data_IF_585251725803
#
_entry.id   IF_585251725803
#
_cell.length_a   1.000
_cell.length_b   1.000
_cell.length_c   1.000
_cell.angle_alpha   90.00
_cell.angle_beta   90.00
_cell.angle_gamma   90.00
#
_symmetry.space_group_name_H-M   'P 1'
#
loop_
_entity.id
_entity.type
_entity.pdbx_description
1 polymer ?
#
# COMPACT_ATOMS: atom_id res chain seq x y z
N UNK A 1 8.80 12.22 -5.14
CA UNK A 1 9.40 12.70 -4.53
C UNK A 1 9.20 12.14 -3.09
N UNK A 2 8.35 11.80 -2.45
CA UNK A 2 7.89 10.60 -1.27
C UNK A 2 9.26 9.31 -1.83
N UNK A 3 9.12 8.94 -2.69
CA UNK A 3 9.52 7.69 -2.90
C UNK A 3 11.29 7.76 -3.26
N UNK A 4 11.60 8.67 -3.22
CA UNK A 4 13.01 8.82 -3.37
C UNK A 4 13.51 9.25 -1.66
N UNK A 5 12.83 10.41 -0.79
CA UNK A 5 12.65 10.01 0.68
C UNK A 5 12.62 8.96 1.23
N UNK A 6 11.90 7.69 0.81
CA UNK A 6 11.74 6.63 1.55
C UNK A 6 13.07 5.88 1.11
N UNK A 7 13.69 5.79 -0.26
CA UNK A 7 14.74 5.39 -0.96
C UNK A 7 15.77 5.64 -0.13
N UNK A 8 16.00 7.22 0.39
CA UNK A 8 16.99 7.70 1.20
C UNK A 8 16.51 6.95 2.25
N UNK A 9 15.43 6.59 3.03
CA UNK A 9 15.41 6.37 4.43
C UNK A 9 15.72 4.81 4.53
N UNK A 10 15.85 4.09 3.45
CA UNK A 10 16.10 2.50 3.50
C UNK A 10 17.34 2.67 3.22
N UNK A 11 17.97 3.63 2.68
CA UNK A 11 19.91 3.79 2.36
C UNK A 11 20.55 4.49 3.55
N UNK A 12 19.68 4.96 4.35
CA UNK A 12 19.91 5.72 5.55
C UNK A 12 19.82 4.39 6.86
N UNK A 13 18.89 3.67 6.78
CA UNK A 13 18.82 2.35 7.02
C UNK A 13 19.42 1.16 7.18
N UNK A 14 20.04 1.30 5.53
CA UNK A 14 21.12 -0.05 5.43
C UNK A 14 22.67 0.73 6.24
N UNK A 15 22.84 2.16 6.15
CA UNK A 15 24.07 2.82 6.73
C UNK A 15 23.38 2.59 8.38
N UNK A 16 22.63 2.93 8.71
CA UNK A 16 22.53 3.30 10.62
C UNK A 16 22.43 1.46 10.99
N UNK A 17 21.85 0.93 10.05
CA UNK A 17 21.85 -0.23 11.03
C UNK A 17 23.49 -1.30 10.97
N UNK A 18 24.25 -1.03 9.92
CA UNK A 18 25.67 -0.94 9.83
C UNK A 18 26.55 -0.51 10.91
N UNK A 19 26.13 0.53 11.20
CA UNK A 19 27.15 1.36 11.86
C UNK A 19 26.70 1.47 13.35
N UNK A 20 25.31 1.66 13.94
CA UNK A 20 25.59 2.20 15.28
C UNK A 20 25.48 1.30 15.82
N UNK A 21 26.90 0.74 16.58
CA UNK A 21 27.42 0.10 17.53
C UNK A 21 27.21 0.91 18.66
N UNK A 22 26.03 1.24 19.37
CA UNK A 22 25.96 1.57 20.68
C UNK A 22 27.16 0.87 22.17
N UNK A 23 28.21 2.11 22.27
CA UNK A 23 29.28 1.56 23.22
C UNK A 23 29.10 2.39 24.21
N UNK A 24 28.44 2.71 24.66
CA UNK A 24 28.06 3.87 25.83
C UNK A 24 27.02 3.13 26.68
N UNK A 25 26.74 3.98 27.42
CA UNK A 25 25.45 3.06 28.45
C UNK A 25 24.05 2.16 28.05
N UNK A 26 24.72 1.61 27.67
CA UNK A 26 23.54 0.02 27.38
C UNK A 26 22.22 0.04 27.83
N UNK A 27 21.99 0.46 29.17
CA UNK A 27 21.00 0.63 29.92
C UNK A 27 19.97 1.68 29.05
N UNK A 28 20.55 3.32 28.93
CA UNK A 28 19.97 4.49 28.81
C UNK A 28 19.36 3.96 27.36
N UNK A 29 20.44 3.61 26.44
CA UNK A 29 20.35 3.17 25.25
C UNK A 29 19.10 1.84 25.11
N UNK A 30 19.04 1.12 25.42
CA UNK A 30 17.80 -0.38 25.10
C UNK A 30 16.68 0.59 25.94
N UNK A 31 16.32 1.62 26.58
CA UNK A 31 15.16 1.79 27.44
C UNK A 31 14.84 3.46 26.01
N UNK A 32 15.94 3.70 25.40
CA UNK A 32 15.33 5.08 25.07
C UNK A 32 15.12 4.13 23.28
N UNK A 33 15.57 3.50 22.74
CA UNK A 33 14.77 2.58 21.63
C UNK A 33 13.76 1.68 21.87
N UNK A 34 13.31 1.25 22.89
CA UNK A 34 11.93 0.48 23.52
C UNK A 34 11.21 1.73 23.92
N UNK A 35 11.45 2.93 23.77
CA UNK A 35 10.47 3.89 24.10
C UNK A 35 9.82 4.89 22.77
N UNK A 36 11.07 4.91 22.21
CA UNK A 36 10.96 5.06 20.54
C UNK A 36 10.28 3.91 19.43
N UNK A 37 10.37 2.39 20.01
CA UNK A 37 9.35 1.60 19.50
C UNK A 37 7.57 1.82 19.91
N UNK A 38 7.85 2.42 21.19
CA UNK A 38 6.30 2.30 22.16
C UNK A 38 5.56 3.74 21.36
N UNK A 39 5.98 4.92 21.10
CA UNK A 39 6.14 5.49 20.69
C UNK A 39 5.43 5.61 19.32
N UNK A 40 6.58 5.06 18.28
CA UNK A 40 5.79 4.90 16.82
C UNK A 40 4.99 3.48 16.72
N UNK A 41 4.71 2.97 17.76
CA UNK A 41 3.73 1.94 17.67
C UNK A 41 1.93 2.56 18.46
N UNK A 42 2.10 3.89 19.28
CA UNK A 42 1.46 4.21 19.68
C UNK A 42 0.88 5.31 18.49
N UNK A 43 1.71 6.10 17.69
CA UNK A 43 1.36 6.92 16.90
C UNK A 43 0.99 6.48 15.73
N UNK A 44 0.96 5.03 15.58
CA UNK A 44 0.40 3.99 14.44
C UNK A 44 -0.89 3.82 14.53
N UNK A 45 -1.15 3.19 16.04
CA UNK A 45 -2.57 2.78 16.62
C UNK A 45 -3.58 4.29 16.71
N UNK A 46 -2.86 5.44 17.13
CA UNK A 46 -3.67 6.16 17.44
C UNK A 46 -3.80 6.64 15.80
N UNK A 47 -2.82 6.95 14.97
CA UNK A 47 -3.38 7.03 13.17
C UNK A 47 -4.58 6.16 12.88
N UNK A 48 -4.55 5.22 13.58
CA UNK A 48 -5.45 4.38 13.08
C UNK A 48 -7.09 4.10 14.00
N UNK A 49 -6.84 4.60 14.83
CA UNK A 49 -8.25 4.48 15.74
C UNK A 49 -8.76 5.34 16.02
N UNK A 50 -7.91 7.32 15.86
CA UNK A 50 -8.16 8.45 16.54
C UNK A 50 -9.07 9.43 15.95
N UNK A 51 -9.08 8.53 14.43
CA UNK A 51 -10.31 9.11 13.57
C UNK A 51 -11.71 9.10 14.46
N UNK A 52 -12.27 8.45 15.72
CA UNK A 52 -13.45 8.54 16.00
C UNK A 52 -14.03 9.56 16.69
N UNK A 53 -12.74 10.64 16.67
CA UNK A 53 -13.54 12.13 17.47
C UNK A 53 -13.68 12.97 16.57
N UNK A 54 -13.08 13.07 15.16
CA UNK A 54 -13.15 13.80 13.99
C UNK A 54 -14.65 13.56 13.56
N UNK A 55 -14.98 12.01 13.29
CA UNK A 55 -15.93 11.06 12.96
C UNK A 55 -17.67 11.88 13.64
N UNK A 56 -17.11 12.06 14.71
CA UNK A 56 -18.51 12.20 15.62
C UNK A 56 -18.94 13.89 15.30
N UNK A 57 -18.13 14.54 14.87
CA UNK A 57 -17.98 16.28 14.40
C UNK A 57 -18.62 16.12 13.27
N UNK A 58 -18.25 15.83 12.44
CA UNK A 58 -18.85 15.49 11.24
C UNK A 58 -19.90 14.64 10.95
N UNK A 59 -20.11 13.35 11.36
CA UNK A 59 -21.33 12.95 11.53
C UNK A 59 -22.53 13.40 12.27
N UNK A 60 -22.13 14.38 13.46
CA UNK A 60 -23.43 15.50 13.68
C UNK A 60 -23.36 16.88 13.05
N UNK A 61 -22.55 17.37 12.09
CA UNK A 61 -22.89 17.84 11.41
C UNK A 61 -23.73 17.57 10.00
N UNK A 62 -23.50 16.38 9.56
CA UNK A 62 -24.13 16.07 8.80
C UNK A 62 -26.00 15.78 9.03
N UNK A 63 -25.77 15.32 10.35
CA UNK A 63 -27.08 14.86 11.40
C UNK A 63 -27.98 16.24 11.47
N UNK A 64 -26.88 17.17 11.78
CA UNK A 64 -27.49 18.60 12.03
C UNK A 64 -28.43 19.67 10.59
N UNK A 65 -27.10 19.03 9.72
CA UNK A 65 -28.13 19.86 8.39
C UNK A 65 -28.75 18.92 7.66
N UNK A 66 -29.15 17.56 8.20
CA UNK A 66 -30.20 16.55 7.43
C UNK A 66 -31.59 17.49 8.33
N UNK A 67 -31.62 17.57 9.61
CA UNK A 67 -32.48 17.68 10.82
C UNK A 67 -32.96 19.40 10.59
N UNK A 68 -31.95 20.41 10.11
CA UNK A 68 -32.57 21.27 10.35
C UNK A 68 -33.34 21.46 8.80
N UNK A 69 -33.24 20.77 7.30
CA UNK A 69 -33.72 20.43 6.39
C UNK A 69 -35.06 20.17 6.73
N UNK A 70 -35.27 19.08 7.28
CA UNK A 70 -36.64 18.39 8.34
C UNK A 70 -37.43 19.41 8.52
N UNK A 71 -36.95 20.09 9.83
CA UNK A 71 -37.66 21.41 10.24
C UNK A 71 -37.85 22.65 9.43
N UNK A 72 -37.65 22.77 8.03
CA UNK A 72 -37.82 23.74 7.60
C UNK A 72 -38.61 23.69 6.47
N UNK A 73 -39.11 22.39 6.43
CA UNK A 73 -40.30 21.93 5.85
C UNK A 73 -41.76 21.99 6.19
N UNK A 74 -42.03 22.41 7.34
CA UNK A 74 -43.36 22.08 8.54
C UNK A 74 -43.97 23.68 8.83
N UNK A 75 -43.26 24.91 8.44
CA UNK A 75 -43.39 26.15 8.33
C UNK A 75 -44.03 27.13 7.55
N UNK A 76 -44.81 26.82 6.74
CA UNK A 76 -46.04 28.46 6.51
C UNK A 76 -45.47 29.15 5.34
N UNK A 77 -46.15 29.43 4.30
CA UNK A 77 -46.39 30.09 3.49
C UNK A 77 -45.89 31.84 3.88
N UNK A 78 -45.09 32.57 3.05
CA UNK A 78 -45.97 33.79 2.34
C UNK A 78 -44.73 35.06 1.83
N UNK A 79 -45.27 35.20 0.47
CA UNK A 79 -44.71 36.11 -0.39
C UNK A 79 -43.26 36.79 -0.27
N UNK A 80 -43.06 37.66 -1.07
CA UNK A 80 -42.44 38.80 -2.12
C UNK A 80 -40.77 39.23 -1.52
N UNK A 81 -40.43 39.01 -2.96
CA UNK A 81 -39.06 39.64 -3.35
C UNK A 81 -38.12 40.56 -2.60
N UNK A 82 -36.86 40.54 -2.94
CA UNK A 82 -35.39 41.45 -3.00
C UNK A 82 -35.01 41.83 -1.65
N UNK A 83 -33.88 41.25 -1.38
CA UNK A 83 -32.04 41.54 -1.36
C UNK A 83 -31.37 40.81 -1.61
N UNK A 84 -30.23 41.26 -2.46
CA UNK A 84 -29.41 40.17 -2.63
C UNK A 84 -28.57 40.06 -1.45
N UNK A 85 -28.02 39.67 -0.82
CA UNK A 85 -26.98 39.38 -0.24
C UNK A 85 -25.67 38.06 -0.44
N UNK A 86 -25.22 38.24 -1.25
CA UNK A 86 -23.79 37.11 -1.23
C UNK A 86 -22.99 37.31 0.04
N UNK A 87 -23.18 35.89 0.56
CA UNK A 87 -22.19 35.03 1.72
C UNK A 87 -21.00 34.61 1.06
N UNK A 88 -19.92 35.02 0.50
CA UNK A 88 -19.54 34.42 -0.31
C UNK A 88 -18.88 33.30 0.26
N UNK A 89 -18.82 32.10 -0.59
CA UNK A 89 -17.91 30.52 -0.29
C UNK A 89 -17.05 30.95 -2.08
N UNK A 90 -16.25 31.85 -2.46
CA UNK A 90 -15.23 31.67 -3.57
C UNK A 90 -14.18 32.76 -2.84
N UNK A 91 -13.14 32.55 -2.61
CA UNK A 91 -11.73 32.31 -2.59
C UNK A 91 -11.23 31.32 -3.62
N UNK A 92 -10.97 31.05 -4.99
CA UNK A 92 -11.62 30.03 -5.33
C UNK A 92 -9.65 28.87 -5.10
N UNK A 93 -10.41 28.07 -5.05
CA UNK A 93 -9.21 26.51 -5.09
C UNK A 93 -9.48 26.56 -6.48
N UNK A 94 -8.84 26.36 -7.37
CA UNK A 94 -8.21 25.92 -8.66
C UNK A 94 -8.55 24.28 -8.44
N UNK A 95 -9.58 23.46 -9.50
CA UNK A 95 -10.28 22.19 -9.11
C UNK A 95 -8.55 21.50 -8.89
N UNK A 96 -7.28 21.59 -9.37
CA UNK A 96 -6.05 21.18 -9.21
C UNK A 96 -5.71 21.60 -7.45
N UNK A 97 -6.06 22.07 -7.01
CA UNK A 97 -4.90 22.31 -5.57
C UNK A 97 -6.15 22.15 -4.50
N UNK A 98 -7.79 22.05 -4.63
CA UNK A 98 -8.46 21.47 -3.31
C UNK A 98 -7.98 19.46 -3.95
N UNK A 99 -8.06 19.11 -5.24
CA UNK A 99 -8.11 17.69 -5.19
C UNK A 99 -6.64 16.95 -4.59
N UNK A 100 -5.51 17.95 -4.99
CA UNK A 100 -3.91 18.03 -4.77
C UNK A 100 -4.31 17.88 -2.70
N UNK A 101 -4.61 19.03 -2.29
CA UNK A 101 -4.98 19.13 -1.16
C UNK A 101 -5.58 18.19 -0.40
N UNK A 102 -6.79 17.67 -1.29
CA UNK A 102 -7.14 16.71 -0.52
C UNK A 102 -6.41 15.27 -0.01
N UNK A 103 -6.26 14.69 -1.99
CA UNK A 103 -5.20 13.94 -1.92
C UNK A 103 -4.01 13.34 -1.42
N UNK A 104 -2.79 14.97 -0.99
CA UNK A 104 -1.90 14.73 -0.43
C UNK A 104 -2.28 14.62 1.28
N UNK A 105 -2.97 15.28 1.74
CA UNK A 105 -3.44 15.08 2.89
C UNK A 105 -3.46 13.61 3.04
N UNK A 106 -4.38 12.82 2.55
CA UNK A 106 -4.15 11.09 2.62
C UNK A 106 -2.82 10.57 2.56
N UNK A 107 -2.43 10.67 1.33
CA UNK A 107 -1.00 10.14 1.35
C UNK A 107 -0.33 10.48 1.93
N UNK A 108 -0.24 11.66 2.76
CA UNK A 108 0.42 12.24 4.10
C UNK A 108 0.03 11.12 5.34
N UNK A 109 -1.22 10.74 5.14
CA UNK A 109 -1.65 9.83 6.16
C UNK A 109 -1.30 8.22 6.27
N UNK A 110 -1.34 7.63 4.70
CA UNK A 110 -0.92 6.78 4.57
C UNK A 110 0.47 6.76 4.75
N UNK A 111 1.60 7.75 4.79
CA UNK A 111 2.68 7.84 5.03
C UNK A 111 3.36 7.99 6.09
N UNK A 112 2.86 8.52 6.99
CA UNK A 112 2.61 8.38 8.45
C UNK A 112 2.62 7.54 9.16
N UNK A 113 1.53 6.36 8.98
CA UNK A 113 1.03 5.24 9.28
C UNK A 113 2.22 4.49 8.90
N UNK A 114 2.29 4.32 7.76
CA UNK A 114 3.38 3.20 7.19
C UNK A 114 5.21 3.50 7.67
N UNK A 115 5.51 4.78 7.91
CA UNK A 115 6.67 5.59 8.34
C UNK A 115 6.85 4.77 9.87
N UNK A 116 5.44 5.27 10.79
CA UNK A 116 5.71 4.82 11.88
C UNK A 116 5.75 3.11 12.33
N UNK A 117 4.97 2.51 11.08
CA UNK A 117 5.17 1.13 11.35
C UNK A 117 6.79 0.56 10.89
N UNK A 118 7.00 1.16 10.09
CA UNK A 118 9.09 0.93 9.85
C UNK A 118 9.43 1.74 10.92
N UNK A 119 9.59 3.05 11.22
CA UNK A 119 10.24 3.16 12.49
C UNK A 119 9.93 2.37 13.88
N UNK A 120 8.89 1.97 14.10
CA UNK A 120 9.07 0.87 15.24
C UNK A 120 9.67 -0.41 14.74
N UNK A 121 9.65 -1.08 14.02
CA UNK A 121 10.63 -2.17 12.90
C UNK A 121 12.14 -1.93 13.22
N UNK A 122 12.46 -0.48 12.87
CA UNK A 122 13.49 -0.44 12.89
C UNK A 122 14.34 -0.30 14.36
N UNK A 123 13.92 0.60 15.01
CA UNK A 123 14.41 0.62 16.15
C UNK A 123 14.25 -0.75 17.13
N UNK A 124 13.36 -1.73 16.75
CA UNK A 124 13.31 -3.16 17.42
C UNK A 124 15.07 -3.64 17.02
N UNK A 125 15.11 -3.74 15.68
CA UNK A 125 16.75 -4.47 15.30
C UNK A 125 17.59 -3.34 16.00
N UNK A 126 17.59 -2.27 16.04
CA UNK A 126 18.79 -1.21 17.04
C UNK A 126 18.86 -1.47 18.03
N UNK A 127 17.31 -2.18 18.84
CA UNK A 127 17.60 -2.77 20.47
C UNK A 127 18.14 -4.15 20.65
N UNK A 128 17.97 -4.72 19.46
CA UNK A 128 18.01 -6.64 19.67
C UNK A 128 19.62 -6.39 19.75
N UNK A 129 20.22 -4.73 18.96
CA UNK A 129 21.72 -5.26 18.56
C UNK A 129 22.72 -4.66 19.81
N UNK A 130 21.94 -3.81 20.50
CA UNK A 130 22.65 -3.12 21.31
C UNK A 130 22.97 -4.30 22.36
N UNK A 131 24.59 -4.06 22.38
CA UNK A 131 25.71 -4.89 23.05
C UNK A 131 25.87 -6.28 22.71
N UNK A 132 25.63 -6.32 21.32
CA UNK A 132 26.09 -7.51 20.66
C UNK A 132 27.59 -6.96 19.93
N UNK A 133 28.68 -7.73 20.17
CA UNK A 133 30.51 -6.93 19.76
C UNK A 133 29.95 -7.96 18.07
N UNK A 134 29.65 -7.27 16.84
CA UNK A 134 30.05 -7.71 15.81
C UNK A 134 32.29 -8.05 15.72
N UNK A 135 32.07 -9.32 15.70
CA UNK A 135 33.64 -9.83 15.63
C UNK A 135 33.81 -9.63 13.91
N UNK A 136 34.34 -8.68 13.92
CA UNK A 136 34.82 -8.25 12.49
C UNK A 136 34.25 -8.54 11.29
N UNK A 137 33.43 -7.43 11.32
CA UNK A 137 33.20 -6.71 10.09
C UNK A 137 34.24 -5.43 9.84
N UNK A 138 35.20 -6.09 9.05
CA UNK A 138 35.79 -5.58 7.91
C UNK A 138 34.74 -4.06 7.22
N UNK A 139 35.65 -3.27 7.36
CA UNK A 139 34.68 -2.00 6.75
C UNK A 139 35.29 -2.69 5.20
N UNK A 140 34.15 -3.76 4.91
CA UNK A 140 34.19 -3.45 2.76
C UNK A 140 32.91 -2.14 2.60
N UNK A 141 34.00 -1.37 2.19
CA UNK A 141 33.69 0.03 1.49
C UNK A 141 32.66 -0.71 0.57
N UNK A 142 31.21 -1.29 0.01
CA UNK A 142 30.78 -1.60 -1.16
C UNK A 142 31.27 -0.37 -1.97
N UNK A 143 31.71 -0.55 -2.85
CA UNK A 143 32.20 -0.01 -4.23
C UNK A 143 30.69 -0.10 -4.72
N UNK A 144 29.74 0.98 -4.94
CA UNK A 144 28.38 0.81 -4.52
C UNK A 144 28.34 0.85 -6.70
N UNK A 145 29.63 0.07 -7.67
CA UNK A 145 29.02 0.18 -9.37
C UNK A 145 27.67 -0.75 -9.21
N UNK A 146 26.39 -0.35 -9.06
CA UNK A 146 25.21 -1.07 -8.76
C UNK A 146 25.21 -0.79 -10.61
N UNK A 147 25.94 -1.83 -11.25
CA UNK A 147 25.87 -1.55 -12.90
C UNK A 147 24.16 -2.41 -13.30
N UNK A 148 23.03 -1.68 -13.48
CA UNK A 148 22.02 -2.13 -13.78
C UNK A 148 21.97 -2.52 -15.27
N UNK A 149 22.14 -3.67 -15.46
CA UNK A 149 22.69 -4.41 -16.75
C UNK A 149 20.98 -4.34 -16.92
N UNK A 150 20.36 -3.83 -17.58
CA UNK A 150 18.93 -3.59 -18.42
C UNK A 150 18.77 -4.54 -19.88
N UNK A 151 19.27 -4.86 -20.37
CA UNK A 151 19.99 -5.29 -21.37
C UNK A 151 19.43 -7.05 -21.45
N UNK A 152 18.52 -6.96 -21.09
CA UNK A 152 17.90 -8.54 -21.21
C UNK A 152 16.60 -8.25 -20.44
N UNK A 153 15.76 -6.92 -19.66
CA UNK A 153 14.53 -7.00 -19.19
C UNK A 153 13.58 -5.82 -19.61
N UNK A 154 13.79 -5.53 -20.60
CA UNK A 154 13.11 -4.56 -21.76
C UNK A 154 11.82 -4.68 -22.20
N UNK A 155 11.61 -6.28 -22.55
CA UNK A 155 10.16 -6.84 -22.57
C UNK A 155 9.52 -6.37 -21.35
N UNK A 156 10.23 -6.96 -20.03
CA UNK A 156 9.26 -7.32 -18.98
C UNK A 156 9.05 -5.50 -18.49
N UNK A 157 9.89 -4.69 -18.55
CA UNK A 157 9.68 -2.91 -18.24
C UNK A 157 9.09 -2.81 -19.51
N UNK A 158 9.04 -2.44 -20.51
CA UNK A 158 7.93 -2.46 -21.48
C UNK A 158 6.48 -2.88 -21.26
N UNK A 159 5.92 -4.06 -20.95
CA UNK A 159 4.93 -4.51 -20.42
C UNK A 159 4.57 -3.95 -19.05
N UNK A 160 5.29 -4.20 -17.96
CA UNK A 160 5.28 -3.10 -17.08
C UNK A 160 4.76 -1.40 -17.15
N UNK A 161 5.11 -0.48 -18.17
CA UNK A 161 5.11 0.40 -17.83
C UNK A 161 3.97 0.88 -18.94
N UNK A 162 3.71 0.14 -19.71
CA UNK A 162 2.07 -0.27 -20.84
C UNK A 162 0.85 -0.95 -19.69
N UNK A 163 1.12 -1.47 -18.70
CA UNK A 163 0.49 -1.57 -17.76
C UNK A 163 0.44 -0.59 -16.47
N UNK A 164 1.16 0.51 -16.60
CA UNK A 164 1.11 1.29 -15.54
C UNK A 164 0.54 2.46 -16.27
N UNK A 165 0.54 2.40 -17.92
CA UNK A 165 -0.05 3.73 -18.28
C UNK A 165 -1.36 3.36 -18.32
N UNK A 166 -2.05 2.09 -18.61
CA UNK A 166 -3.60 1.41 -18.39
C UNK A 166 -4.12 1.93 -17.20
N UNK A 167 -3.40 1.90 -15.98
CA UNK A 167 -3.72 2.54 -14.21
C UNK A 167 -3.91 3.76 -14.57
N UNK A 168 -3.37 4.59 -15.28
CA UNK A 168 -3.73 6.12 -15.59
C UNK A 168 -4.29 6.39 -15.64
N UNK A 169 -4.36 5.68 -17.28
CA UNK A 169 -5.99 5.96 -18.31
C UNK A 169 -6.81 5.34 -17.24
N UNK A 170 -6.83 4.14 -16.42
CA UNK A 170 -8.50 3.98 -16.18
C UNK A 170 -8.90 5.61 -14.73
N UNK A 171 -7.90 5.37 -13.95
CA UNK A 171 -8.05 6.64 -13.49
C UNK A 171 -8.49 8.37 -13.86
N UNK A 172 -8.00 8.63 -14.86
CA UNK A 172 -8.29 9.44 -15.89
C UNK A 172 -9.57 9.40 -16.25
N UNK A 173 -9.99 7.97 -16.77
CA UNK A 173 -11.50 7.81 -16.98
C UNK A 173 -12.49 8.05 -16.59
N UNK A 174 -12.23 7.60 -15.07
CA UNK A 174 -12.77 7.59 -13.50
C UNK A 174 -13.52 9.37 -13.08
N UNK A 175 -11.96 9.66 -13.51
CA UNK A 175 -12.43 11.08 -13.08
C UNK A 175 -13.07 11.74 -13.65
N UNK A 176 -12.99 11.96 -15.80
CA UNK A 176 -13.81 11.97 -16.79
C UNK A 176 -15.00 11.71 -16.08
N UNK A 177 -15.60 10.41 -16.15
CA UNK A 177 -17.17 10.27 -15.77
C UNK A 177 -17.68 10.87 -14.39
N UNK A 178 -16.67 10.84 -13.44
CA UNK A 178 -17.24 11.54 -11.98
C UNK A 178 -17.26 13.13 -11.92
N UNK A 179 -16.65 14.11 -13.01
CA UNK A 179 -16.65 15.26 -13.53
C UNK A 179 -18.22 15.76 -13.87
N UNK A 180 -18.85 14.55 -15.08
CA UNK A 180 -19.72 14.49 -15.74
C UNK A 180 -20.91 13.97 -15.00
N UNK A 181 -21.14 13.72 -13.88
CA UNK A 181 -22.34 13.39 -12.77
C UNK A 181 -22.24 11.90 -13.34
N UNK A 182 -21.82 11.46 -14.02
CA UNK A 182 -21.90 9.58 -14.17
C UNK A 182 -20.85 9.04 -13.30
N UNK A 183 -21.44 9.39 -12.20
CA UNK A 183 -20.43 7.98 -10.92
C UNK A 183 -21.35 6.53 -11.02
N UNK A 184 -22.25 5.90 -11.84
CA UNK A 184 -21.99 4.66 -11.72
C UNK A 184 -21.31 4.21 -12.83
N UNK A 185 -21.28 5.05 -13.75
CA UNK A 185 -20.32 4.62 -14.89
C UNK A 185 -18.62 4.78 -14.80
N UNK A 186 -18.96 5.48 -13.83
CA UNK A 186 -17.43 5.76 -13.11
C UNK A 186 -16.52 4.59 -12.16
N UNK A 187 -17.91 3.81 -11.14
CA UNK A 187 -17.60 2.98 -10.63
C UNK A 187 -17.37 1.69 -11.21
N UNK A 188 -18.34 1.68 -12.61
CA UNK A 188 -18.27 0.39 -13.31
C UNK A 188 -16.38 0.69 -14.01
N UNK A 189 -16.12 1.24 -14.82
CA UNK A 189 -14.71 1.44 -15.16
C UNK A 189 -13.62 1.28 -14.35
N UNK A 190 -13.99 1.78 -13.20
CA UNK A 190 -12.66 1.17 -11.53
C UNK A 190 -12.59 -0.15 -11.58
N UNK A 191 -14.33 -0.49 -11.45
CA UNK A 191 -14.31 -1.83 -11.04
C UNK A 191 -13.94 -3.10 -12.09
N UNK A 192 -14.03 -2.49 -13.36
CA UNK A 192 -13.52 -3.42 -14.46
C UNK A 192 -11.74 -3.62 -15.08
N UNK A 193 -11.18 -1.95 -14.24
CA UNK A 193 -9.59 -1.58 -14.18
C UNK A 193 -9.16 -2.62 -13.31
N UNK A 194 -9.65 -2.25 -12.33
CA UNK A 194 -9.42 -3.56 -10.87
C UNK A 194 -9.22 -5.10 -10.76
N UNK A 195 -10.08 -5.43 -11.64
CA UNK A 195 -10.05 -6.53 -11.47
C UNK A 195 -9.44 -7.19 -12.40
N UNK A 196 -9.37 -6.21 -13.55
CA UNK A 196 -8.11 -6.91 -14.78
C UNK A 196 -6.61 -6.66 -14.38
N UNK A 197 -6.34 -5.87 -13.71
CA UNK A 197 -5.14 -5.53 -13.23
C UNK A 197 -4.67 -6.56 -12.02
N UNK A 198 -5.63 -7.34 -11.12
CA UNK A 198 -5.60 -8.45 -10.44
C UNK A 198 -5.20 -9.80 -11.26
N UNK A 199 -6.03 -9.97 -11.96
CA UNK A 199 -5.89 -11.11 -13.17
C UNK A 199 -4.59 -11.13 -14.07
N UNK A 200 -4.52 -10.22 -14.41
CA UNK A 200 -2.70 -9.93 -15.23
C UNK A 200 -1.61 -10.22 -14.57
N UNK A 201 -1.53 -9.35 -13.24
CA UNK A 201 -0.50 -9.71 -12.09
C UNK A 201 -0.71 -10.94 -11.47
N UNK A 202 -1.85 -11.48 -11.40
CA UNK A 202 -1.94 -13.06 -10.82
C UNK A 202 -0.93 -14.15 -12.35
N UNK A 203 -1.27 -13.46 -13.47
CA UNK A 203 -0.87 -14.39 -14.82
C UNK A 203 0.79 -14.05 -14.54
N UNK A 204 0.57 -12.70 -13.66
CA UNK A 204 2.93 -12.63 -13.71
C UNK A 204 3.37 -13.53 -12.77
N UNK A 205 2.36 -13.43 -11.69
CA UNK A 205 3.11 -14.16 -10.76
C UNK A 205 3.09 -15.31 -10.98
N UNK A 206 2.29 -16.07 -11.82
CA UNK A 206 2.47 -17.55 -11.83
C UNK A 206 3.69 -17.71 -12.68
N UNK A 207 3.66 -17.14 -14.19
CA UNK A 207 4.88 -17.00 -15.00
C UNK A 207 5.97 -16.93 -14.03
N UNK A 208 6.29 -16.24 -13.03
CA UNK A 208 7.37 -15.88 -12.75
C UNK A 208 7.67 -17.36 -11.71
N UNK A 209 6.22 -17.62 -11.15
CA UNK A 209 6.81 -18.82 -10.42
C UNK A 209 7.22 -20.02 -11.34
N UNK A 210 6.54 -20.39 -12.17
CA UNK A 210 6.95 -21.30 -13.01
C UNK A 210 8.25 -21.03 -13.90
N UNK A 211 9.04 -19.85 -13.73
CA UNK A 211 10.09 -20.09 -14.52
C UNK A 211 11.56 -19.92 -13.34
N UNK A 212 10.88 -19.50 -12.25
CA UNK A 212 12.01 -20.16 -10.84
C UNK A 212 11.70 -21.35 -10.59
N UNK A 213 10.92 -22.22 -11.41
CA UNK A 213 11.68 -23.71 -11.00
C UNK A 213 13.17 -24.18 -11.82
N UNK A 214 13.74 -23.48 -12.54
CA UNK A 214 14.52 -23.75 -13.24
C UNK A 214 15.79 -23.31 -12.62
N UNK A 215 15.37 -22.43 -10.92
CA UNK A 215 16.91 -21.74 -10.18
C UNK A 215 17.17 -23.58 -9.53
N UNK A 216 18.60 -22.84 -8.98
CA UNK A 216 18.92 -23.82 -8.08
C UNK A 216 18.75 -23.24 -6.46
N UNK A 217 17.93 -24.33 -5.50
CA UNK A 217 17.86 -23.93 -4.36
C UNK A 217 18.95 -23.89 -3.21
N UNK A 218 18.98 -22.41 -2.76
CA UNK A 218 20.58 -21.71 -2.31
C UNK A 218 19.80 -21.65 -0.58
N UNK A 219 20.67 -23.05 0.51
CA UNK A 219 21.12 -22.91 1.59
C UNK A 219 21.52 -21.81 2.00
N UNK A 220 20.96 -20.92 2.19
CA UNK A 220 21.42 -19.53 2.73
C UNK A 220 22.25 -19.56 4.60
N UNK A 221 23.47 -20.02 4.37
CA UNK A 221 24.34 -19.84 5.13
C UNK A 221 24.16 -17.99 5.54
N UNK A 222 23.77 -17.92 6.82
CA UNK A 222 23.59 -16.25 7.01
C UNK A 222 23.84 -16.01 8.73
N UNK A 223 24.80 -14.92 8.84
CA UNK A 223 24.78 -14.12 9.95
C UNK A 223 23.90 -13.53 10.54
N UNK A 224 24.07 -13.86 11.71
CA UNK A 224 22.53 -13.25 13.12
C UNK A 224 21.83 -12.04 12.79
N UNK A 225 22.92 -10.96 11.89
CA UNK A 225 22.22 -9.61 11.90
C UNK A 225 21.37 -9.95 10.54
N UNK A 226 21.82 -10.47 9.73
CA UNK A 226 20.73 -10.86 8.50
C UNK A 226 19.88 -11.77 8.55
N UNK A 227 19.80 -12.97 10.08
CA UNK A 227 18.43 -12.99 10.16
C UNK A 227 17.48 -12.44 10.66
N UNK A 228 17.50 -11.33 11.78
CA UNK A 228 16.71 -10.53 12.37
C UNK A 228 16.78 -9.31 11.31
N UNK A 229 17.23 -8.77 10.19
CA UNK A 229 16.33 -8.73 9.01
C UNK A 229 15.67 -8.95 8.25
N UNK A 230 15.90 -10.50 7.51
CA UNK A 230 15.15 -11.57 7.29
C UNK A 230 13.41 -11.62 7.91
N UNK A 231 13.75 -11.74 9.31
CA UNK A 231 12.58 -12.09 10.09
C UNK A 231 11.51 -10.68 10.42
N UNK A 232 12.47 -9.55 9.72
CA UNK A 232 11.81 -8.24 9.80
C UNK A 232 11.01 -8.19 8.56
N UNK A 233 11.79 -8.34 7.38
CA UNK A 233 10.90 -7.82 6.19
C UNK A 233 9.79 -9.30 6.43
N UNK A 234 9.72 -10.29 6.99
CA UNK A 234 8.88 -11.20 6.81
C UNK A 234 7.48 -10.83 7.88
N UNK A 235 7.95 -10.15 9.02
CA UNK A 235 6.58 -9.53 9.75
C UNK A 235 6.16 -8.94 9.00
N UNK A 236 7.09 -7.53 8.64
CA UNK A 236 6.26 -6.39 8.12
C UNK A 236 5.49 -6.47 6.48
N UNK A 237 5.92 -8.38 6.11
CA UNK A 237 5.08 -8.64 4.99
C UNK A 237 3.51 -9.30 5.32
N UNK A 238 3.90 -10.08 6.67
CA UNK A 238 2.41 -10.52 7.24
C UNK A 238 1.48 -9.73 7.88
N UNK A 239 1.90 -8.69 8.10
CA UNK A 239 1.52 -7.66 8.60
C UNK A 239 0.41 -7.32 7.26
N UNK A 240 0.95 -6.58 6.73
CA UNK A 240 0.80 -6.18 5.39
C UNK A 240 -0.62 -7.22 4.89
N UNK A 241 -0.39 -8.60 4.60
CA UNK A 241 -1.05 -9.50 4.12
C UNK A 241 -2.28 -10.02 5.02
N UNK A 242 -2.08 -9.88 6.54
CA UNK A 242 -3.20 -9.81 7.39
C UNK A 242 -4.31 -8.52 7.10
N UNK A 243 -3.78 -7.50 6.89
CA UNK A 243 -4.92 -6.20 6.70
C UNK A 243 -5.38 -6.25 5.22
N UNK A 244 -4.55 -6.81 4.05
CA UNK A 244 -5.30 -7.11 2.75
C UNK A 244 -6.51 -8.40 3.11
N UNK A 245 -5.90 -9.16 3.73
CA UNK A 245 -7.15 -10.29 4.10
C UNK A 245 -8.40 -10.20 4.63
N UNK A 246 -8.11 -8.86 5.42
CA UNK A 246 -9.72 -8.50 6.47
C UNK A 246 -9.94 -7.60 5.33
N UNK A 247 -9.39 -6.69 5.23
CA UNK A 247 -9.87 -5.68 3.90
C UNK A 247 -10.89 -6.54 2.48
N UNK A 248 -10.62 -7.58 1.97
CA UNK A 248 -10.98 -8.41 0.90
C UNK A 248 -12.48 -8.60 1.30
N UNK A 249 -12.12 -10.05 2.71
CA UNK A 249 -12.80 -10.69 3.30
C UNK A 249 -14.29 -9.61 3.57
N UNK A 250 -14.08 -8.72 4.48
CA UNK A 250 -14.85 -7.41 4.48
C UNK A 250 -15.27 -7.25 3.64
N UNK A 251 -15.36 -6.50 2.61
CA UNK A 251 -15.99 -6.51 1.27
C UNK A 251 -16.82 -7.53 0.85
N UNK A 252 -16.04 -8.99 0.73
CA UNK A 252 -16.97 -9.53 0.13
C UNK A 252 -18.45 -10.04 1.56
N UNK A 253 -18.30 -9.80 2.32
CA UNK A 253 -18.95 -9.85 3.30
C UNK A 253 -20.23 -8.88 3.47
N UNK A 254 -19.29 -7.91 2.69
CA UNK A 254 -20.39 -6.02 3.01
C UNK A 254 -21.35 -6.43 1.58
N UNK A 255 -20.36 -7.32 0.42
CA UNK A 255 -21.31 -6.94 -0.72
C UNK A 255 -22.35 -8.21 -0.68
N UNK A 256 -22.52 -9.20 0.08
CA UNK A 256 -23.32 -10.62 0.16
C UNK A 256 -24.21 -9.79 1.34
N UNK A 257 -24.72 -9.08 1.88
CA UNK A 257 -25.42 -8.43 2.59
C UNK A 257 -27.19 -8.63 1.76
N UNK A 258 -27.92 -8.65 2.83
CA UNK A 258 -29.64 -8.85 1.92
C UNK A 258 -29.92 -7.41 1.24
N UNK A 259 -29.45 -7.95 -0.03
CA UNK A 259 -29.42 -7.10 -1.38
C UNK A 259 -29.62 -7.65 -2.64
N UNK A 260 -30.84 -7.12 -3.49
CA UNK A 260 -30.61 -8.05 -4.83
C UNK A 260 -29.47 -7.83 -5.45
N UNK A 261 -28.71 -8.70 -6.40
CA UNK A 261 -27.53 -8.40 -6.95
C UNK A 261 -27.54 -7.59 -8.18
N UNK A 262 -26.85 -6.37 -7.71
CA UNK A 262 -26.68 -5.62 -9.05
C UNK A 262 -25.61 -5.57 -10.03
N UNK A 263 -25.23 -5.77 -11.15
CA UNK A 263 -24.17 -6.29 -11.70
C UNK A 263 -22.91 -5.40 -11.30
N UNK A 264 -22.51 -4.33 -10.80
CA UNK A 264 -21.80 -3.44 -9.98
C UNK A 264 -21.17 -4.52 -8.61
N UNK A 265 -22.33 -4.57 -8.02
CA UNK A 265 -21.95 -5.77 -6.54
C UNK A 265 -21.02 -7.10 -7.22
N UNK A 266 -21.74 -7.36 -8.36
CA UNK A 266 -20.97 -9.05 -8.94
C UNK A 266 -19.77 -8.75 -9.08
N UNK A 267 -19.91 -7.58 -9.92
CA UNK A 267 -18.14 -7.44 -10.42
C UNK A 267 -17.29 -7.06 -9.10
N UNK A 268 -17.62 -6.10 -8.31
CA UNK A 268 -17.17 -6.10 -6.78
C UNK A 268 -16.33 -7.24 -6.06
N UNK A 269 -17.57 -8.29 -6.00
CA UNK A 269 -17.15 -9.29 -5.68
C UNK A 269 -16.46 -10.56 -5.91
N UNK A 270 -16.34 -10.21 -7.25
CA UNK A 270 -15.25 -11.62 -7.72
C UNK A 270 -13.79 -10.14 -8.16
N UNK A 271 -13.64 -8.71 -7.87
CA UNK A 271 -12.34 -7.97 -7.67
C UNK A 271 -11.74 -8.26 -6.58
N UNK A 272 -12.72 -8.47 -5.10
CA UNK A 272 -12.24 -8.86 -3.82
C UNK A 272 -11.83 -10.62 -3.69
N UNK A 273 -12.13 -11.28 -4.59
CA UNK A 273 -11.78 -12.43 -5.22
C UNK A 273 -10.54 -12.65 -5.66
N UNK A 274 -10.45 -12.04 -6.86
CA UNK A 274 -9.28 -12.00 -7.53
C UNK A 274 -8.28 -11.21 -6.80
N UNK A 275 -8.62 -10.33 -6.32
CA UNK A 275 -7.37 -9.59 -5.09
C UNK A 275 -6.93 -10.68 -4.11
N UNK A 276 -7.89 -11.65 -3.86
CA UNK A 276 -7.56 -12.59 -2.66
C UNK A 276 -6.01 -13.70 -3.14
N UNK A 277 -6.50 -14.04 -4.64
CA UNK A 277 -5.80 -14.62 -5.44
C UNK A 277 -4.82 -14.27 -5.84
N UNK A 278 -4.41 -12.95 -5.90
CA UNK A 278 -3.32 -12.35 -6.54
C UNK A 278 -2.71 -12.30 -5.14
N UNK A 279 -3.05 -11.42 -3.99
CA UNK A 279 -2.05 -11.55 -2.58
C UNK A 279 -1.41 -12.62 -2.45
N UNK A 280 -2.21 -13.99 -2.38
CA UNK A 280 -1.67 -15.25 -2.14
C UNK A 280 -0.94 -16.02 -3.02
N UNK A 281 -0.62 -15.70 -4.09
CA UNK A 281 0.22 -16.03 -5.15
C UNK A 281 1.35 -15.23 -5.77
N UNK A 282 1.58 -14.25 -4.75
CA UNK A 282 2.09 -12.86 -5.15
C UNK A 282 3.00 -12.99 -3.68
N UNK A 283 2.64 -13.55 -2.99
CA UNK A 283 3.08 -14.32 -1.13
C UNK A 283 4.20 -15.31 -1.57
N UNK A 284 3.68 -16.04 -2.36
CA UNK A 284 3.84 -17.42 -2.22
C UNK A 284 4.79 -17.37 -3.31
N UNK A 285 4.78 -16.42 -4.30
CA UNK A 285 6.01 -16.44 -4.89
C UNK A 285 7.56 -15.34 -4.35
N UNK A 286 7.09 -14.74 -3.57
CA UNK A 286 8.24 -14.12 -2.84
C UNK A 286 8.57 -14.84 -1.64
N UNK A 287 8.19 -15.73 -1.02
CA UNK A 287 8.22 -17.25 -0.30
C UNK A 287 9.65 -18.01 -0.77
N UNK A 288 9.17 -18.40 -2.21
CA UNK A 288 9.86 -19.36 -3.38
C UNK A 288 10.92 -18.51 -3.36
N UNK A 289 11.01 -16.71 -3.75
CA UNK A 289 11.91 -16.86 -4.93
C UNK A 289 13.51 -16.15 -3.62
N UNK A 290 12.96 -16.00 -2.26
CA UNK A 290 13.81 -16.05 -1.43
C UNK A 290 14.42 -16.46 -1.25
N UNK A 291 14.28 -18.54 -1.87
CA UNK A 291 15.02 -19.67 -1.09
C UNK A 291 15.85 -20.04 -2.35
N UNK A 292 16.07 -19.29 -3.76
CA UNK A 292 16.47 -19.74 -5.20
C UNK A 292 17.49 -19.06 -5.62
N UNK A 293 17.82 -19.59 -6.47
CA UNK A 293 18.78 -18.59 -7.21
C UNK A 293 19.61 -18.77 -8.65
N UNK A 294 20.10 -17.82 -9.19
CA UNK A 294 20.92 -18.30 -10.95
C UNK A 294 21.92 -19.30 -10.42
N UNK A 295 22.26 -20.52 -10.77
CA UNK A 295 22.92 -21.57 -10.97
C UNK A 295 23.78 -20.88 -12.09
N UNK A 296 25.05 -21.50 -12.21
CA UNK A 296 26.30 -21.15 -13.14
C UNK A 296 26.01 -21.59 -14.31
N UNK A 297 25.35 -22.38 -14.76
CA UNK A 297 24.63 -22.96 -16.33
C UNK A 297 23.64 -22.02 -16.77
N UNK A 298 22.51 -21.09 -15.94
CA UNK A 298 21.78 -20.51 -16.81
C UNK A 298 21.83 -19.08 -16.43
N UNK A 299 23.11 -18.74 -16.29
CA UNK A 299 23.62 -17.05 -16.01
C UNK A 299 22.95 -16.23 -17.42
N UNK A 300 23.19 -16.84 -17.93
CA UNK A 300 23.08 -16.48 -19.87
C UNK A 300 21.45 -16.33 -19.37
N UNK A 301 20.55 -17.01 -19.65
CA UNK A 301 19.46 -17.06 -19.95
C UNK A 301 18.38 -16.27 -18.98
N UNK A 302 19.26 -16.26 -17.57
CA UNK A 302 18.49 -15.14 -16.41
C UNK A 302 17.01 -15.22 -16.47
N UNK A 303 16.26 -16.26 -16.15
CA UNK A 303 14.86 -17.19 -16.46
C UNK A 303 13.90 -16.39 -15.40
N UNK A 304 12.58 -16.06 -15.73
CA UNK A 304 12.33 -15.30 -14.15
C UNK A 304 12.20 -13.79 -13.95
N UNK A 305 13.85 -13.65 -14.64
CA UNK A 305 13.83 -11.65 -14.75
C UNK A 305 13.12 -11.15 -15.35
N UNK A 306 12.76 -11.30 -16.62
CA UNK A 306 11.62 -10.37 -17.25
C UNK A 306 10.08 -10.20 -16.43
N UNK A 307 9.37 -11.68 -15.77
CA UNK A 307 8.60 -11.70 -15.03
C UNK A 307 8.79 -10.98 -13.47
N UNK A 308 9.92 -10.94 -12.87
CA UNK A 308 10.37 -10.14 -11.68
C UNK A 308 9.96 -8.38 -12.14
N UNK A 309 10.79 -8.35 -13.22
CA UNK A 309 10.72 -6.59 -13.91
C UNK A 309 9.20 -6.66 -13.94
N UNK A 310 8.76 -7.50 -14.37
CA UNK A 310 7.29 -6.70 -15.15
C UNK A 310 6.43 -6.68 -13.75
N UNK A 311 6.65 -7.25 -12.83
CA UNK A 311 5.82 -7.58 -11.33
C UNK A 311 6.33 -6.28 -10.36
N UNK A 312 7.19 -5.94 -10.47
CA UNK A 312 7.86 -4.82 -9.80
C UNK A 312 7.05 -3.51 -10.07
N UNK A 313 7.05 -3.20 -11.38
CA UNK A 313 6.35 -1.81 -11.98
C UNK A 313 4.89 -2.42 -12.04
N UNK A 314 4.26 -3.79 -12.34
CA UNK A 314 2.96 -3.99 -11.93
C UNK A 314 2.26 -3.83 -10.39
N UNK A 315 3.21 -3.96 -9.61
CA UNK A 315 2.70 -3.96 -8.20
C UNK A 315 2.88 -2.26 -7.51
N UNK A 316 3.81 -1.39 -8.36
CA UNK A 316 3.16 0.09 -7.99
C UNK A 316 2.45 0.11 -8.74
N UNK A 317 1.80 -0.44 -9.76
CA UNK A 317 0.81 0.05 -10.64
C UNK A 317 -0.43 0.20 -9.72
N UNK A 318 -0.73 -1.37 -8.87
CA UNK A 318 -1.78 -1.60 -8.00
C UNK A 318 -1.40 -0.69 -6.83
N UNK A 319 -0.46 -0.46 -6.53
CA UNK A 319 -0.33 0.44 -5.10
C UNK A 319 -0.91 1.61 -5.46
N UNK A 320 -0.72 2.46 -6.97
CA UNK A 320 -1.25 3.38 -7.42
C UNK A 320 -2.81 3.37 -6.97
N UNK A 321 -3.58 2.71 -7.84
CA UNK A 321 -4.87 1.93 -7.98
C UNK A 321 -5.58 2.05 -6.34
N UNK A 322 -5.03 1.35 -5.11
CA UNK A 322 -5.62 1.12 -3.90
C UNK A 322 -5.35 2.47 -3.33
N UNK A 323 -4.19 3.26 -3.55
CA UNK A 323 -3.98 4.99 -2.82
C UNK A 323 -5.08 5.47 -3.27
N UNK A 324 -5.43 5.31 -4.85
CA UNK A 324 -6.80 5.71 -5.54
C UNK A 324 -8.49 5.75 -4.69
N UNK A 325 -8.09 3.98 -4.56
CA UNK A 325 -9.46 3.50 -3.62
C UNK A 325 -9.44 3.75 -2.36
N UNK A 326 -8.47 4.22 -1.59
CA UNK A 326 -8.07 5.13 -0.42
C UNK A 326 -9.04 6.23 -0.25
N UNK A 327 -8.84 7.50 -1.07
CA UNK A 327 -9.12 8.61 -2.05
C UNK A 327 -11.15 8.04 -1.54
N UNK A 328 -11.51 7.27 -2.21
CA UNK A 328 -12.77 6.91 -2.27
C UNK A 328 -13.80 5.71 -1.70
N UNK A 329 -14.08 5.58 -0.51
CA UNK A 329 -14.45 4.88 0.39
C UNK A 329 -15.57 4.97 -0.07
N UNK A 330 -16.87 5.40 -0.62
CA UNK A 330 -17.97 5.51 -1.22
C UNK A 330 -18.54 4.86 -1.90
N UNK A 331 -17.58 3.47 -2.81
CA UNK A 331 -18.03 3.44 -4.16
C UNK A 331 -19.67 2.25 -3.76
N UNK A 332 -19.55 1.58 -2.98
CA UNK A 332 -20.15 0.74 -2.87
C UNK A 332 -21.85 1.08 -2.01
N UNK A 333 -22.74 1.91 -2.07
CA UNK A 333 -23.66 1.53 -0.86
C UNK A 333 -23.87 0.86 -0.33
N UNK A 334 -23.65 -0.55 -1.50
CA UNK A 334 -24.47 -1.73 -0.58
C UNK A 334 -23.40 -2.35 0.83
N UNK A 335 -22.74 -2.31 0.70
CA UNK A 335 -21.12 -2.44 1.80
C UNK A 335 -21.75 -1.75 3.10
N UNK A 336 -22.11 -0.16 3.02
CA UNK A 336 -22.10 0.72 3.77
C UNK A 336 -23.82 -0.12 4.72
N UNK A 337 -24.41 0.43 4.07
CA UNK A 337 -25.88 -0.55 4.21
C UNK A 337 -25.89 -1.73 4.72
N UNK A 338 -25.30 -2.84 4.20
CA UNK A 338 -24.57 -3.87 5.38
C UNK A 338 -24.17 -3.57 6.47
N UNK A 339 -22.82 -2.73 6.86
CA UNK A 339 -22.32 -2.93 7.95
C UNK A 339 -22.75 -1.60 8.93
N UNK A 340 -23.30 -0.42 8.62
CA UNK A 340 -23.64 0.71 8.61
C UNK A 340 -22.24 1.46 8.25
N UNK A 341 -22.46 2.87 7.84
CA UNK A 341 -21.38 3.87 7.84
C UNK A 341 -20.09 3.88 8.60
N UNK A 342 -20.62 3.81 10.17
CA UNK A 342 -19.77 3.46 11.21
C UNK A 342 -18.83 2.95 11.59
N UNK A 343 -19.14 1.65 10.71
CA UNK A 343 -18.30 0.23 11.15
C UNK A 343 -17.56 0.13 9.66
N UNK A 344 -18.26 0.64 8.26
CA UNK A 344 -17.54 0.15 7.12
C UNK A 344 -16.25 0.96 7.15
N UNK A 345 -16.47 2.48 7.55
CA UNK A 345 -15.61 3.47 7.74
C UNK A 345 -14.58 3.19 8.18
N UNK A 346 -14.61 3.05 9.77
CA UNK A 346 -13.84 2.04 10.54
C UNK A 346 -12.72 1.25 10.30
N UNK A 347 -13.65 0.12 9.29
CA UNK A 347 -12.61 -0.87 8.42
C UNK A 347 -12.00 -0.27 7.51
N UNK A 348 -12.22 0.44 6.48
CA UNK A 348 -11.49 1.49 5.43
C UNK A 348 -10.76 1.74 6.00
N UNK A 349 -10.96 2.91 7.32
CA UNK A 349 -9.39 3.64 7.48
C UNK A 349 -8.50 2.77 8.06
N UNK A 350 -8.72 1.48 8.39
CA UNK A 350 -8.10 0.56 9.68
C UNK A 350 -6.86 0.11 8.46
N UNK A 351 -7.46 -1.00 7.81
CA UNK A 351 -7.33 -1.78 6.88
C UNK A 351 -7.06 -1.23 5.70
N UNK A 352 -7.45 -0.10 4.87
CA UNK A 352 -6.45 0.26 3.39
C UNK A 352 -5.22 0.76 3.43
N UNK A 353 -5.07 1.54 4.42
CA UNK A 353 -3.32 1.81 4.43
C UNK A 353 -2.53 0.36 4.39
N UNK A 354 -3.18 -0.58 4.97
CA UNK A 354 -1.80 -1.99 5.61
C UNK A 354 -1.94 -3.08 4.19
N UNK A 355 -3.33 -2.44 3.29
CA UNK A 355 -2.98 -2.92 2.20
C UNK A 355 -2.20 -2.10 0.71
N UNK A 356 -2.08 -0.85 0.96
CA UNK A 356 -1.17 0.00 0.31
C UNK A 356 0.46 -0.40 0.89
N UNK A 357 0.26 -0.40 2.12
CA UNK A 357 1.48 -1.04 2.63
C UNK A 357 2.09 -2.46 2.37
N UNK A 358 1.18 -3.31 2.46
CA UNK A 358 1.61 -4.49 1.32
C UNK A 358 2.11 -4.64 0.18
N UNK A 359 1.85 -3.54 -0.74
CA UNK A 359 1.85 -3.18 -2.09
C UNK A 359 3.74 -2.82 -2.10
N UNK A 360 3.59 -1.74 -1.19
CA UNK A 360 4.87 -1.24 -0.76
C UNK A 360 5.90 -2.32 -0.56
N UNK A 361 5.82 -2.83 0.20
CA UNK A 361 6.59 -3.80 1.50
C UNK A 361 6.68 -4.79 0.56
N UNK A 362 5.84 -5.72 -0.74
CA UNK A 362 6.27 -6.63 -1.46
C UNK A 362 6.56 -6.22 -2.56
N UNK A 363 6.67 -4.85 -2.95
CA UNK A 363 7.36 -4.46 -3.82
C UNK A 363 8.88 -4.34 -3.72
N UNK A 364 9.75 -3.63 -2.40
CA UNK A 364 10.72 -3.71 -1.65
C UNK A 364 11.36 -5.41 -1.90
N UNK A 365 10.71 -6.14 -1.65
CA UNK A 365 10.70 -7.77 -1.21
C UNK A 365 11.12 -8.40 -3.15
N UNK A 366 10.45 -8.03 -3.54
CA UNK A 366 10.38 -8.29 -5.06
C UNK A 366 12.06 -7.26 -5.91
N UNK A 367 12.08 -6.55 -5.16
CA UNK A 367 13.44 -5.36 -5.70
C UNK A 367 15.05 -6.41 -5.11
N UNK A 368 14.49 -6.57 -3.82
CA UNK A 368 15.67 -7.08 -3.12
C UNK A 368 15.91 -9.09 -3.93
N UNK A 369 14.87 -9.45 -4.18
CA UNK A 369 14.90 -10.45 -4.58
C UNK A 369 15.42 -10.81 -6.26
N UNK A 370 14.92 -9.48 -6.98
CA UNK A 370 15.82 -9.40 -7.77
C UNK A 370 17.58 -8.93 -8.21
N UNK A 371 17.51 -8.21 -7.01
CA UNK A 371 18.98 -8.00 -7.03
C UNK A 371 19.33 -9.07 -6.47
N UNK A 372 19.01 -10.04 -5.66
CA UNK A 372 19.59 -10.68 -4.99
C UNK A 372 19.86 -12.80 -5.45
N UNK A 373 19.13 -12.46 -6.94
CA UNK A 373 18.82 -13.36 -7.73
C UNK A 373 19.63 -13.41 -9.02
N UNK A 374 19.85 -12.33 -9.34
CA UNK A 374 20.40 -11.59 -10.82
C UNK A 374 21.44 -11.20 -11.12
N UNK A 375 21.94 -10.27 -9.60
CA UNK A 375 23.01 -9.67 -9.67
C UNK A 375 24.43 -10.47 -8.89
N UNK A 376 25.04 -10.59 -9.86
CA UNK A 376 26.65 -11.08 -9.02
C UNK A 376 27.01 -10.56 -7.80
N UNK A 377 27.53 -11.64 -6.84
CA UNK A 377 28.48 -11.30 -5.93
C UNK A 377 30.08 -12.26 -6.39
#
# INVERSE_FOLDING_TARGET
>A
IGIRAYKLLYFIWLDITDILTITGHHTAARFGTMHLIAANLWTWIRYVLMEEGVMEKEIQDVFRTINNRSNLVISEKSDDAFERREIGFASGCRAAECILGSGLSEVMFTAIVEYSLIAAAVMYIVWRNIGKCSRGSEYVKRKHRIRVDCSKTTTGLFLGLAFLAATFTSMAVYYGYSILGKSKNAAFAYALADISQYIIATVGCIMAIYQLRELIYVEKRSCQLSKDQELLDQILLWLGLIGELIYSVAGLVGLTGDGPWQLLAFILFFVHIFRLIQVGTQTFLIYLAARVRVGASNKQNQPGKQAITFLLVANLSIFLMNLFESEKPGISESIIDFYGKRSWVFLVRSFSPLTIFYRFHSSVCLAEIWKNVYVNK
#
